data_IF_734708491692
#
_entry.id   IF_734708491692
#
_cell.length_a   1.000
_cell.length_b   1.000
_cell.length_c   1.000
_cell.angle_alpha   90.00
_cell.angle_beta   90.00
_cell.angle_gamma   90.00
#
_symmetry.space_group_name_H-M   'P 1'
#
loop_
_entity.id
_entity.type
_entity.pdbx_description
1 polymer ?
#
# COMPACT_ATOMS: atom_id res chain seq x y z
N UNK A 1 -12.61 41.95 5.36
CA UNK A 1 -13.38 40.76 6.19
C UNK A 1 -13.33 39.75 5.25
N UNK A 2 -14.28 39.75 3.59
CA UNK A 2 -14.29 38.69 3.10
C UNK A 2 -13.17 37.70 2.97
N UNK A 3 -12.26 38.08 2.78
CA UNK A 3 -10.89 37.42 2.42
C UNK A 3 -10.56 36.62 3.53
N UNK A 4 -11.05 37.13 4.52
CA UNK A 4 -9.73 36.77 6.31
C UNK A 4 -11.31 35.46 6.93
N UNK A 5 -12.51 35.56 6.42
CA UNK A 5 -13.51 35.08 6.94
C UNK A 5 -14.52 33.96 6.20
N UNK A 6 -14.38 34.34 4.79
CA UNK A 6 -15.15 33.73 3.84
C UNK A 6 -14.23 32.79 2.59
N UNK A 7 -12.62 33.07 2.77
CA UNK A 7 -11.97 32.91 1.35
C UNK A 7 -11.52 31.21 2.20
N UNK A 8 -12.05 30.07 1.13
CA UNK A 8 -10.73 28.93 1.79
C UNK A 8 -9.39 28.96 0.61
N UNK A 9 -8.84 29.11 1.32
CA UNK A 9 -7.53 29.18 0.85
C UNK A 9 -6.96 27.92 0.45
N UNK A 10 -6.69 28.05 -0.69
CA UNK A 10 -6.69 27.22 -2.28
C UNK A 10 -5.34 27.91 -3.32
N UNK A 11 -3.83 27.69 -2.42
CA UNK A 11 -3.02 28.28 -2.80
C UNK A 11 -2.81 27.20 -4.18
N UNK A 12 -1.74 27.44 -4.60
CA UNK A 12 -1.30 26.52 -6.24
C UNK A 12 -1.33 27.14 -7.76
N UNK A 13 0.11 27.62 -8.29
CA UNK A 13 0.73 28.41 -9.32
C UNK A 13 0.24 27.60 -10.23
N UNK A 14 -0.23 26.19 -10.52
CA UNK A 14 -0.65 25.68 -11.51
C UNK A 14 -2.33 25.42 -11.17
N UNK A 15 -2.92 25.85 -10.12
CA UNK A 15 -4.66 25.93 -9.85
C UNK A 15 -5.25 26.40 -11.11
N UNK A 16 -6.17 25.70 -11.85
CA UNK A 16 -6.97 25.90 -13.07
C UNK A 16 -6.20 26.02 -14.34
N UNK A 17 -4.64 25.45 -14.18
CA UNK A 17 -4.45 25.37 -15.61
C UNK A 17 -5.22 24.03 -16.71
N UNK A 18 -5.30 24.61 -17.86
CA UNK A 18 -6.51 23.86 -18.48
C UNK A 18 -5.96 22.29 -19.32
N UNK A 19 -4.51 22.21 -19.66
CA UNK A 19 -4.08 20.83 -19.39
C UNK A 19 -4.63 19.77 -18.35
N UNK A 20 -4.06 20.29 -16.87
CA UNK A 20 -4.61 19.92 -15.93
C UNK A 20 -5.51 19.21 -15.70
N UNK A 21 -6.82 20.42 -16.18
CA UNK A 21 -8.20 20.43 -15.70
C UNK A 21 -8.98 19.36 -17.19
N UNK A 22 -8.22 19.02 -18.03
CA UNK A 22 -8.66 18.36 -19.21
C UNK A 22 -8.05 17.29 -19.03
N UNK A 23 -7.17 16.95 -18.66
CA UNK A 23 -6.36 15.74 -18.20
C UNK A 23 -7.45 14.92 -16.96
N UNK A 24 -7.54 15.55 -15.73
CA UNK A 24 -8.09 15.10 -15.08
C UNK A 24 -9.68 15.24 -15.31
N UNK A 25 -10.28 15.68 -15.60
CA UNK A 25 -11.54 15.29 -16.49
C UNK A 25 -11.46 13.69 -17.39
N UNK A 26 -10.76 13.92 -18.20
CA UNK A 26 -11.01 12.47 -19.07
C UNK A 26 -10.36 11.27 -18.08
N UNK A 27 -9.60 12.04 -17.24
CA UNK A 27 -9.07 10.35 -16.56
C UNK A 27 -10.51 10.13 -15.63
N UNK A 28 -11.51 11.43 -14.93
CA UNK A 28 -12.86 10.63 -14.17
C UNK A 28 -13.93 10.36 -14.97
N UNK A 29 -13.89 10.62 -16.25
CA UNK A 29 -14.71 10.03 -17.31
C UNK A 29 -14.40 8.46 -17.44
N UNK A 30 -13.05 8.45 -17.58
CA UNK A 30 -13.04 7.18 -17.57
C UNK A 30 -12.77 6.00 -16.54
N UNK A 31 -12.70 6.37 -15.13
CA UNK A 31 -13.35 6.04 -13.93
C UNK A 31 -14.47 5.79 -13.83
N UNK A 32 -15.54 6.78 -14.20
CA UNK A 32 -16.95 6.60 -14.05
C UNK A 32 -17.51 5.75 -15.05
N UNK A 33 -16.77 5.28 -16.50
CA UNK A 33 -17.34 4.83 -17.35
C UNK A 33 -16.62 3.16 -17.52
N UNK A 34 -15.87 2.72 -16.42
CA UNK A 34 -15.26 1.79 -16.61
C UNK A 34 -15.09 1.22 -14.94
N UNK A 35 -14.93 -0.50 -14.51
CA UNK A 35 -15.12 -0.50 -13.26
C UNK A 35 -13.15 -0.73 -12.91
N UNK A 36 -12.91 0.17 -13.04
CA UNK A 36 -11.49 0.93 -12.63
C UNK A 36 -11.73 0.53 -10.90
N UNK A 37 -12.09 1.04 -10.48
CA UNK A 37 -11.90 0.83 -9.12
C UNK A 37 -12.41 -0.31 -8.51
N UNK A 38 -13.00 -1.01 -8.94
CA UNK A 38 -13.78 -2.72 -8.47
C UNK A 38 -12.19 -3.64 -8.98
N UNK A 39 -11.82 -3.51 -10.37
CA UNK A 39 -10.58 -4.20 -10.59
C UNK A 39 -9.25 -4.29 -9.73
N UNK A 40 -9.04 -2.92 -9.51
CA UNK A 40 -8.12 -2.47 -8.27
C UNK A 40 -8.30 -3.12 -7.02
N UNK A 41 -9.66 -3.17 -6.83
CA UNK A 41 -9.90 -3.61 -5.61
C UNK A 41 -9.81 -4.99 -5.38
N UNK A 42 -10.11 -5.78 -6.40
CA UNK A 42 -10.42 -7.37 -6.25
C UNK A 42 -8.31 -8.17 -6.51
N UNK A 43 -7.35 -7.21 -7.09
CA UNK A 43 -6.35 -7.20 -7.28
C UNK A 43 -6.10 -6.91 -6.08
N UNK A 44 -6.30 -5.79 -5.29
CA UNK A 44 -5.24 -5.53 -3.86
C UNK A 44 -5.93 -6.47 -2.73
N UNK A 45 -7.30 -7.15 -3.24
CA UNK A 45 -7.60 -8.11 -1.95
C UNK A 45 -7.07 -9.56 -2.22
N UNK A 46 -6.69 -10.26 -3.22
CA UNK A 46 -5.62 -10.67 -3.53
C UNK A 46 -4.63 -10.84 -2.97
N UNK A 47 -3.93 -9.76 -3.68
CA UNK A 47 -2.51 -9.23 -2.56
C UNK A 47 -2.94 -9.36 -1.34
N UNK A 48 -3.33 -8.39 -0.38
CA UNK A 48 -4.11 -8.92 1.01
C UNK A 48 -3.92 -9.79 1.67
N UNK A 49 -4.48 -10.65 0.94
CA UNK A 49 -4.48 -12.45 1.51
C UNK A 49 -3.60 -13.45 0.79
N UNK A 50 -3.02 -13.19 -0.07
CA UNK A 50 -1.80 -13.25 0.35
C UNK A 50 -0.47 -13.06 0.92
N UNK A 51 -0.48 -12.07 1.40
CA UNK A 51 0.80 -11.50 2.02
C UNK A 51 0.14 -12.49 3.61
N UNK A 52 -0.87 -12.34 3.93
CA UNK A 52 -1.09 -12.91 5.24
C UNK A 52 -0.92 -14.35 4.95
N UNK A 53 -1.38 -14.90 3.93
CA UNK A 53 -0.90 -16.12 3.62
C UNK A 53 0.41 -16.23 3.80
N UNK A 54 1.29 -15.66 3.10
CA UNK A 54 2.60 -16.12 3.50
C UNK A 54 3.39 -15.74 4.61
N UNK A 55 2.58 -14.42 5.55
CA UNK A 55 2.90 -14.57 6.98
C UNK A 55 2.90 -15.58 8.02
N UNK A 56 1.36 -16.40 7.66
CA UNK A 56 1.20 -17.38 8.12
C UNK A 56 1.90 -18.56 7.93
N UNK A 57 1.94 -19.06 6.99
CA UNK A 57 2.86 -19.71 6.30
C UNK A 57 4.27 -19.95 7.23
N UNK A 58 4.78 -18.87 6.63
CA UNK A 58 6.46 -18.66 7.74
C UNK A 58 6.51 -18.50 8.87
N UNK A 59 5.33 -18.51 9.54
CA UNK A 59 5.12 -18.38 10.99
C UNK A 59 5.88 -16.82 11.90
N UNK A 60 6.05 -15.85 10.48
CA UNK A 60 6.35 -14.04 10.50
C UNK A 60 4.85 -13.54 11.32
N UNK A 61 5.43 -12.90 12.69
CA UNK A 61 4.32 -12.06 13.31
C UNK A 61 3.98 -11.13 12.42
N UNK A 62 2.88 -10.81 11.99
CA UNK A 62 2.69 -9.78 11.31
C UNK A 62 1.36 -9.60 10.76
N UNK A 63 0.65 -8.87 10.14
CA UNK A 63 -0.43 -8.62 9.15
C UNK A 63 -0.22 -7.62 8.08
N UNK A 64 -1.37 -7.89 6.85
CA UNK A 64 -1.78 -7.07 5.95
C UNK A 64 -2.74 -6.79 6.27
N UNK A 65 -3.24 -5.51 6.17
CA UNK A 65 -4.65 -5.18 6.27
C UNK A 65 -4.48 -3.39 5.14
N UNK A 66 -6.07 -3.43 5.24
CA UNK A 66 -5.93 -2.13 4.52
C UNK A 66 -7.59 -2.30 3.45
N UNK A 67 -8.09 -1.11 3.35
CA UNK A 67 -9.35 -1.32 2.67
C UNK A 67 -8.79 0.07 0.82
N UNK A 68 -10.01 -0.82 -0.02
CA UNK A 68 -9.99 -0.68 -1.08
C UNK A 68 -8.62 -0.75 -2.07
N UNK A 69 -7.84 -0.16 -2.77
CA UNK A 69 -6.94 -0.59 -3.30
C UNK A 69 -5.48 -0.53 -2.57
N UNK A 70 -5.72 0.35 -1.23
CA UNK A 70 -4.50 0.09 -0.04
C UNK A 70 -4.47 -0.76 0.71
N UNK A 71 -3.34 -1.18 0.85
CA UNK A 71 -2.73 -2.45 1.66
C UNK A 71 -1.28 -1.58 2.64
N UNK A 72 -1.33 -2.02 3.81
CA UNK A 72 -0.32 -1.76 4.58
C UNK A 72 0.32 -3.25 5.02
N UNK A 73 1.33 -3.00 5.31
CA UNK A 73 1.95 -4.16 5.85
C UNK A 73 2.85 -3.88 7.81
N UNK A 74 2.08 -4.56 8.46
CA UNK A 74 2.49 -4.51 9.69
C UNK A 74 3.16 -5.63 10.17
N UNK A 75 4.82 -5.69 10.89
CA UNK A 75 5.33 -6.60 11.10
C UNK A 75 5.37 -6.16 12.26
N UNK A 76 4.85 -6.27 13.34
CA UNK A 76 4.55 -6.67 14.79
C UNK A 76 3.33 -7.47 15.29
N UNK A 77 3.05 -7.85 16.04
CA UNK A 77 1.82 -8.13 17.36
C UNK A 77 1.04 -7.60 17.32
N UNK A 78 -0.50 -8.24 17.28
CA UNK A 78 -1.62 -6.62 16.80
C UNK A 78 -2.58 -7.61 16.64
N UNK A 79 -3.45 -7.67 17.68
CA UNK A 79 -4.86 -8.17 17.42
C UNK A 79 -5.81 -7.72 16.57
N UNK A 80 -5.80 -7.45 15.10
CA UNK A 80 -6.47 -6.79 14.43
C UNK A 80 -6.84 -7.71 13.37
N UNK A 81 -8.01 -7.10 12.62
CA UNK A 81 -8.38 -8.32 11.12
C UNK A 81 -8.13 -7.63 10.21
N UNK A 82 -8.18 -8.46 8.85
CA UNK A 82 -7.34 -7.77 7.71
C UNK A 82 -7.90 -6.35 7.07
N UNK A 83 -9.00 -5.47 7.88
CA UNK A 83 -9.53 -4.55 7.15
C UNK A 83 -9.00 -3.44 7.68
N UNK A 84 -8.77 -3.39 8.94
CA UNK A 84 -8.61 -1.96 10.16
C UNK A 84 -7.45 -2.37 11.11
N UNK A 85 -6.33 -2.10 11.42
CA UNK A 85 -5.37 -2.02 12.12
C UNK A 85 -6.10 -1.02 13.20
N UNK A 86 -5.82 -2.12 14.66
CA UNK A 86 -6.15 -0.84 16.38
C UNK A 86 -5.31 -0.52 16.85
N UNK A 87 -3.62 -0.88 16.11
CA UNK A 87 -2.36 -0.27 16.98
C UNK A 87 -2.62 0.91 16.87
N UNK A 88 -2.06 1.63 18.04
CA UNK A 88 -1.92 3.01 17.88
C UNK A 88 -1.02 3.32 17.29
N UNK A 89 -1.28 4.69 17.02
CA UNK A 89 0.09 5.52 15.96
C UNK A 89 1.10 5.16 16.47
N UNK A 90 1.54 5.42 17.71
CA UNK A 90 2.64 4.92 18.28
C UNK A 90 3.11 3.76 18.24
N UNK A 91 2.74 2.72 18.06
CA UNK A 91 3.04 1.24 18.06
C UNK A 91 3.23 1.11 16.26
N UNK A 92 2.12 1.49 15.65
CA UNK A 92 2.35 1.65 14.00
C UNK A 92 3.90 2.32 13.71
N UNK A 93 4.24 3.26 14.23
CA UNK A 93 5.42 4.19 13.69
C UNK A 93 7.00 3.27 14.57
N UNK A 94 6.75 2.66 15.71
CA UNK A 94 7.64 1.68 15.90
C UNK A 94 7.89 0.82 14.99
N UNK A 95 6.39 0.03 14.44
CA UNK A 95 6.74 -1.31 13.75
C UNK A 95 7.19 -0.71 12.77
N UNK A 96 6.98 0.36 11.81
CA UNK A 96 7.29 0.71 10.72
C UNK A 96 9.28 1.11 10.73
N UNK A 97 9.51 1.50 11.78
CA UNK A 97 10.88 1.89 11.93
C UNK A 97 12.14 0.47 12.54
N UNK A 98 11.47 -0.68 12.44
CA UNK A 98 12.11 -1.93 12.86
C UNK A 98 12.96 -2.03 11.51
N UNK A 99 14.24 -2.54 11.61
CA UNK A 99 15.32 -3.04 11.05
C UNK A 99 14.80 -3.90 9.89
N UNK A 100 14.03 -4.74 10.01
CA UNK A 100 13.20 -6.00 9.59
C UNK A 100 12.69 -5.49 8.23
N UNK A 101 11.84 -4.03 8.59
CA UNK A 101 10.89 -3.37 7.53
C UNK A 101 11.98 -3.15 6.62
N UNK A 102 13.12 -2.28 7.23
CA UNK A 102 13.90 -1.34 5.67
C UNK A 102 14.59 -2.58 5.10
N UNK A 103 14.99 -3.76 5.35
CA UNK A 103 15.50 -4.82 4.88
C UNK A 103 14.63 -5.74 3.90
N UNK A 104 13.29 -5.85 4.72
CA UNK A 104 12.38 -6.04 3.93
C UNK A 104 11.77 -5.33 2.32
N UNK A 105 11.89 -4.22 2.75
CA UNK A 105 11.63 -2.72 1.48
C UNK A 105 12.86 -3.13 0.53
N UNK A 106 14.67 -3.15 0.52
CA UNK A 106 15.36 -3.09 -0.02
C UNK A 106 15.53 -4.52 -0.78
N UNK A 107 15.14 -5.51 -0.19
CA UNK A 107 15.13 -7.26 -0.75
C UNK A 107 13.70 -7.02 -1.96
N UNK A 108 12.78 -6.57 -1.56
CA UNK A 108 11.57 -6.36 -2.68
C UNK A 108 11.46 -5.72 -3.65
N UNK A 109 12.39 -4.51 -3.53
CA UNK A 109 12.94 -3.53 -4.77
C UNK A 109 14.25 -4.25 -5.60
N UNK A 110 15.32 -5.08 -5.09
CA UNK A 110 16.02 -5.61 -5.88
C UNK A 110 15.53 -7.27 -6.45
N UNK A 111 13.92 -7.47 -5.96
CA UNK A 111 13.17 -8.29 -6.89
C UNK A 111 12.01 -7.63 -8.09
N UNK A 112 12.30 -6.32 -8.14
CA UNK A 112 11.67 -5.47 -9.21
C UNK A 112 9.63 -4.84 -8.31
N UNK A 113 9.55 -4.88 -7.12
CA UNK A 113 8.63 -4.66 -6.64
C UNK A 113 9.06 -3.38 -5.65
N UNK A 114 8.38 -2.44 -6.08
CA UNK A 114 8.59 -0.97 -5.15
C UNK A 114 7.61 -0.64 -4.43
N UNK A 115 7.93 -0.96 -2.89
CA UNK A 115 6.99 -0.72 -2.02
C UNK A 115 7.27 0.93 -1.25
N UNK A 116 5.94 1.67 -1.05
CA UNK A 116 5.68 2.75 -0.72
C UNK A 116 6.64 2.84 0.64
N UNK A 117 6.97 4.32 0.94
CA UNK A 117 6.91 4.66 2.18
C UNK A 117 5.88 4.04 3.63
N UNK A 118 6.25 3.76 4.81
CA UNK A 118 5.65 2.83 5.81
C UNK A 118 4.36 1.53 5.19
N UNK A 119 5.47 0.60 4.13
CA UNK A 119 5.23 -0.52 4.07
C UNK A 119 3.81 -0.57 3.33
N UNK A 120 3.47 0.35 2.50
CA UNK A 120 1.87 0.23 2.09
C UNK A 120 2.35 0.03 0.16
N UNK A 121 1.36 -0.96 0.04
CA UNK A 121 1.19 -1.35 -1.41
C UNK A 121 -0.26 -0.16 -1.93
N UNK A 122 0.33 -0.01 -3.18
CA UNK A 122 -1.19 0.63 -3.84
C UNK A 122 -0.95 -0.23 -4.90
N UNK A 123 -2.18 -0.65 -5.39
CA UNK A 123 -2.57 -1.68 -6.32
C UNK A 123 -3.66 -0.72 -7.07
N UNK A 124 -3.24 -0.95 -8.76
CA UNK A 124 -4.24 -0.08 -9.63
C UNK A 124 -4.71 -1.52 -10.39
N UNK A 125 -5.43 -0.48 -11.66
CA UNK A 125 -6.41 -1.74 -12.56
C UNK A 125 -5.59 -2.43 -13.74
N UNK A 126 -4.35 -1.62 -13.71
CA UNK A 126 -3.19 -1.97 -15.21
C UNK A 126 -2.61 -2.92 -14.16
N UNK A 127 -2.42 -3.18 -12.77
CA UNK A 127 -1.77 -4.11 -12.60
C UNK A 127 -2.56 -5.62 -12.80
N UNK A 128 -1.92 -6.90 -13.08
CA UNK A 128 -1.99 -8.29 -13.15
C UNK A 128 -2.50 -8.91 -12.51
N UNK A 129 -2.98 -10.59 -12.44
CA UNK A 129 -2.59 -11.46 -11.62
C UNK A 129 -1.55 -12.08 -11.20
N UNK A 130 -1.23 -11.86 -12.33
CA UNK A 130 0.17 -12.01 -12.61
C UNK A 130 1.73 -11.21 -11.65
N UNK A 131 0.90 -9.97 -11.73
CA UNK A 131 2.08 -8.47 -11.20
C UNK A 131 2.05 -8.91 -9.67
N UNK A 132 0.64 -9.51 -9.12
CA UNK A 132 -0.06 -10.00 -7.73
C UNK A 132 1.01 -11.24 -7.29
N UNK A 133 1.25 -12.45 -8.21
CA UNK A 133 1.86 -13.45 -8.02
C UNK A 133 3.03 -12.92 -8.22
N UNK A 134 3.71 -12.35 -8.90
CA UNK A 134 5.14 -12.29 -8.56
C UNK A 134 5.48 -10.98 -7.43
N UNK A 135 4.72 -10.43 -6.85
CA UNK A 135 4.71 -9.36 -5.74
C UNK A 135 4.52 -10.61 -4.54
N UNK A 136 4.24 -11.48 -4.41
CA UNK A 136 3.74 -12.64 -3.16
C UNK A 136 4.84 -13.37 -3.44
N UNK A 137 5.11 -13.68 -4.25
CA UNK A 137 7.24 -14.84 -4.69
C UNK A 137 7.90 -13.65 -4.19
N UNK A 138 8.19 -12.47 -4.64
CA UNK A 138 8.89 -11.44 -4.17
C UNK A 138 9.20 -11.59 -2.52
N UNK A 139 7.50 -11.74 -1.61
CA UNK A 139 7.81 -10.87 -0.37
C UNK A 139 8.32 -12.06 0.36
N UNK A 140 7.72 -13.53 -0.23
CA UNK A 140 8.19 -14.64 0.75
C UNK A 140 9.99 -14.87 0.71
N UNK A 141 10.03 -14.93 -0.38
CA UNK A 141 12.05 -15.26 -0.69
C UNK A 141 12.31 -13.52 0.32
N UNK A 142 12.02 -12.71 -0.09
CA UNK A 142 12.54 -11.39 0.88
C UNK A 142 12.23 -11.81 2.64
N UNK A 143 10.93 -12.60 2.57
CA UNK A 143 11.57 -12.69 4.48
C UNK A 143 11.85 -13.58 4.48
N UNK A 144 12.46 -14.51 3.86
CA UNK A 144 13.36 -15.60 4.40
C UNK A 144 14.73 -15.20 4.49
N UNK A 145 14.47 -14.04 3.41
CA UNK A 145 16.66 -13.60 3.15
C UNK A 145 16.74 -12.99 4.88
N UNK A 146 15.33 -11.69 5.51
CA UNK A 146 15.37 -11.09 6.17
C UNK A 146 15.34 -11.93 7.73
N UNK A 147 14.88 -13.27 7.55
CA UNK A 147 14.80 -14.00 8.78
C UNK A 147 16.17 -14.74 9.01
N UNK A 148 17.04 -15.03 7.56
CA UNK A 148 18.22 -15.37 8.31
C UNK A 148 19.41 -14.48 8.53
N UNK A 149 18.87 -13.38 8.37
CA UNK A 149 19.83 -11.87 8.79
C UNK A 149 19.88 -11.92 10.22
N UNK A 150 18.72 -12.99 10.66
CA UNK A 150 18.19 -12.88 12.25
C UNK A 150 17.82 -11.39 12.37
N UNK A 151 16.40 -10.76 11.73
CA UNK A 151 16.24 -9.37 11.68
C UNK A 151 14.19 -9.83 12.16
N UNK A 152 13.99 -10.83 11.96
CA UNK A 152 12.49 -11.51 12.16
C UNK A 152 12.81 -12.61 13.41
#
# INVERSE_FOLDING_TARGET
EWDNQHRVYHPGTFNANPLSAVAGATCLEIIASQPINQQADKLAQRLKRGLNDVLGKMEVTGHAHGIASMIHLVLADCDCDQEICTMSHAGIKQAVAAPAVTALKRGMQNLGVDIMGRDAFLVSATHTEKDIDDTLAAFERTLADVRDEGLL
#
